data_IF_636292239040
#
_entry.id   IF_636292239040
#
_cell.length_a   1.000
_cell.length_b   1.000
_cell.length_c   1.000
_cell.angle_alpha   90.00
_cell.angle_beta   90.00
_cell.angle_gamma   90.00
#
_symmetry.space_group_name_H-M   'P 1'
#
loop_
_entity.id
_entity.type
_entity.pdbx_description
1 polymer ?
#
# COMPACT_ATOMS: atom_id res chain seq x y z
N UNK A 1 1.75 18.66 -9.22
CA UNK A 1 3.13 19.59 -9.13
C UNK A 1 3.77 19.61 -8.70
N UNK A 2 4.22 21.24 -7.80
CA UNK A 2 4.74 21.98 -7.58
C UNK A 2 5.63 21.85 -6.39
N UNK A 3 4.25 21.06 -5.58
CA UNK A 3 4.67 20.82 -4.00
C UNK A 3 5.83 19.91 -4.12
N UNK A 4 5.73 18.13 -4.79
CA UNK A 4 6.31 17.67 -4.91
C UNK A 4 7.92 18.18 -5.67
N UNK A 5 8.31 19.12 -6.80
CA UNK A 5 8.75 19.76 -7.30
C UNK A 5 9.62 20.59 -5.78
N UNK A 6 8.95 21.41 -5.11
CA UNK A 6 9.79 21.82 -3.67
C UNK A 6 10.27 21.12 -2.80
N UNK A 7 9.70 19.88 -2.83
CA UNK A 7 9.99 18.81 -1.78
C UNK A 7 11.82 18.15 -2.30
N UNK A 8 11.62 17.76 -3.72
CA UNK A 8 12.32 17.67 -4.61
C UNK A 8 13.90 18.61 -4.52
N UNK A 9 13.93 19.72 -4.46
CA UNK A 9 14.81 20.85 -4.67
C UNK A 9 15.62 21.19 -3.38
N UNK A 10 14.23 20.92 -1.87
CA UNK A 10 15.03 20.73 -0.66
C UNK A 10 15.90 19.68 -0.46
N UNK A 11 15.45 18.07 -1.02
CA UNK A 11 16.23 17.12 -1.28
C UNK A 11 17.60 17.60 -1.62
N UNK A 12 17.53 17.85 -2.95
CA UNK A 12 19.07 18.29 -3.34
C UNK A 12 19.54 19.26 -2.43
N UNK A 13 19.44 19.94 -1.93
CA UNK A 13 20.06 20.97 -1.06
C UNK A 13 20.87 20.44 0.69
N UNK A 14 19.77 19.53 0.58
CA UNK A 14 20.05 18.95 2.36
C UNK A 14 20.51 17.70 2.88
N UNK A 15 20.20 16.90 1.68
CA UNK A 15 19.87 15.34 1.89
C UNK A 15 20.48 14.55 -0.12
N UNK A 16 21.80 15.25 -0.33
CA UNK A 16 21.88 15.00 -1.63
C UNK A 16 22.18 12.99 -2.15
N UNK A 17 23.00 12.44 -1.02
CA UNK A 17 23.21 11.09 -1.14
C UNK A 17 21.42 10.06 -1.23
N UNK A 18 20.34 10.79 -0.99
CA UNK A 18 19.22 9.99 -0.62
C UNK A 18 18.49 10.27 -1.94
N UNK A 19 18.56 11.66 -2.61
CA UNK A 19 18.05 12.44 -3.53
C UNK A 19 18.61 11.57 -5.05
N UNK A 20 19.53 11.42 -4.83
CA UNK A 20 20.38 10.08 -6.05
C UNK A 20 19.35 8.74 -5.98
N UNK A 21 19.03 8.30 -5.13
CA UNK A 21 18.35 7.10 -5.03
C UNK A 21 17.24 7.23 -5.30
N UNK A 22 16.07 8.40 -4.34
CA UNK A 22 15.08 8.38 -4.45
C UNK A 22 14.30 9.57 -5.80
N UNK A 23 15.39 10.35 -6.52
CA UNK A 23 15.00 10.46 -7.37
C UNK A 23 13.94 9.87 -8.50
N UNK A 24 13.65 8.63 -8.56
CA UNK A 24 13.10 8.42 -9.65
C UNK A 24 11.65 7.99 -9.15
N UNK A 25 11.60 8.27 -7.67
CA UNK A 25 10.22 7.78 -6.96
C UNK A 25 9.66 8.84 -6.98
N UNK A 26 9.77 10.22 -6.85
CA UNK A 26 9.60 11.52 -7.14
C UNK A 26 8.48 11.75 -7.95
N UNK A 27 8.74 11.44 -9.20
CA UNK A 27 7.68 11.49 -10.37
C UNK A 27 6.67 10.24 -10.24
N UNK A 28 7.28 9.31 -9.95
CA UNK A 28 6.17 7.82 -9.73
C UNK A 28 5.40 8.52 -8.46
N UNK A 29 5.68 8.82 -7.30
CA UNK A 29 4.55 9.24 -6.21
C UNK A 29 3.17 11.01 -7.18
N UNK A 30 3.91 11.52 -8.05
CA UNK A 30 3.43 12.21 -8.90
C UNK A 30 2.27 11.66 -9.42
N UNK A 31 2.97 10.95 -10.33
CA UNK A 31 1.61 10.70 -11.18
C UNK A 31 0.98 9.08 -11.02
N UNK A 32 1.16 9.18 -9.64
CA UNK A 32 0.51 8.29 -9.08
C UNK A 32 -1.04 7.86 -9.29
N UNK A 33 -2.09 6.98 -9.74
CA UNK A 33 -3.59 7.67 -10.49
C UNK A 33 -4.41 7.57 -8.85
N UNK A 34 -3.95 6.70 -7.94
CA UNK A 34 -4.94 6.40 -7.04
C UNK A 34 -4.55 7.84 -5.74
N UNK A 35 -3.26 8.52 -6.01
CA UNK A 35 -3.33 9.38 -4.96
C UNK A 35 -3.98 10.71 -5.76
N UNK A 36 -4.08 10.91 -6.70
CA UNK A 36 -4.58 12.01 -7.71
C UNK A 36 -6.40 11.82 -7.90
N UNK A 37 -6.67 10.38 -8.03
CA UNK A 37 -8.36 10.22 -7.90
C UNK A 37 -9.21 10.87 -6.47
N UNK A 38 -8.15 10.50 -5.24
CA UNK A 38 -8.95 10.51 -4.50
C UNK A 38 -8.80 12.09 -3.73
N UNK A 39 -7.42 12.76 -4.22
CA UNK A 39 -7.65 14.42 -4.64
C UNK A 39 -8.47 15.64 -5.28
N UNK A 40 -8.82 14.63 -6.65
CA UNK A 40 -9.72 15.15 -7.52
C UNK A 40 -11.48 14.84 -6.96
N UNK A 41 -11.48 13.59 -6.38
CA UNK A 41 -12.73 12.78 -5.39
C UNK A 41 -12.96 13.58 -4.34
N UNK A 42 -11.92 14.12 -3.66
CA UNK A 42 -12.22 14.28 -1.88
C UNK A 42 -12.27 15.76 -1.80
N UNK A 43 -10.53 16.01 -1.78
CA UNK A 43 -10.08 17.38 -1.42
C UNK A 43 -10.97 18.50 -2.32
N UNK A 44 -10.96 18.18 -3.63
CA UNK A 44 -11.96 19.16 -4.61
C UNK A 44 -13.58 19.71 -4.19
N UNK A 45 -14.31 18.58 -2.93
CA UNK A 45 -15.50 19.20 -2.61
C UNK A 45 -15.41 18.94 -1.35
N UNK A 46 -14.54 19.18 -0.30
CA UNK A 46 -14.71 19.21 1.37
C UNK A 46 -13.77 20.32 2.16
N UNK A 47 -14.09 20.65 3.31
CA UNK A 47 -13.21 21.20 3.81
C UNK A 47 -11.75 20.51 4.26
N UNK A 48 -10.84 21.81 4.31
CA UNK A 48 -9.54 20.82 4.54
C UNK A 48 -9.24 20.26 5.51
N UNK A 49 -9.80 20.33 6.75
CA UNK A 49 -9.69 19.72 7.58
C UNK A 49 -10.00 18.37 7.71
N UNK A 50 -11.00 17.66 6.65
CA UNK A 50 -10.97 16.67 6.46
C UNK A 50 -10.85 15.89 5.48
N UNK A 51 -9.96 16.68 4.62
CA UNK A 51 -9.02 16.62 3.32
C UNK A 51 -7.74 15.86 3.85
N UNK A 52 -7.11 16.53 4.94
CA UNK A 52 -6.06 15.81 5.49
C UNK A 52 -5.71 14.89 5.78
N UNK A 53 -7.14 14.56 7.22
CA UNK A 53 -7.34 12.92 7.75
C UNK A 53 -7.71 12.31 6.79
N UNK A 54 -8.46 12.06 5.29
CA UNK A 54 -8.28 11.58 4.48
C UNK A 54 -7.18 11.00 3.56
N UNK A 55 -6.20 12.13 3.45
CA UNK A 55 -5.15 11.76 2.95
C UNK A 55 -4.02 10.76 3.54
N UNK A 56 -4.22 10.75 4.71
CA UNK A 56 -3.21 10.56 6.00
C UNK A 56 -3.68 9.24 6.53
N UNK A 57 -4.86 8.62 6.44
CA UNK A 57 -5.89 7.55 6.43
C UNK A 57 -5.72 6.69 4.86
N UNK A 58 -5.29 7.07 3.66
CA UNK A 58 -5.13 6.74 2.46
C UNK A 58 -3.45 6.31 2.19
N UNK A 59 -2.94 7.28 2.28
CA UNK A 59 -1.50 6.76 2.69
C UNK A 59 -0.98 5.98 3.27
N UNK A 60 -1.78 5.73 4.91
CA UNK A 60 -1.48 5.13 5.67
C UNK A 60 -2.05 3.34 5.04
N UNK A 61 -3.03 3.32 4.61
CA UNK A 61 -3.58 1.87 4.54
C UNK A 61 -2.48 1.42 3.21
N UNK A 62 -2.08 2.52 2.00
CA UNK A 62 -1.28 1.98 0.82
C UNK A 62 -0.09 1.55 1.52
N UNK A 63 0.30 2.21 2.77
CA UNK A 63 1.24 2.16 3.16
C UNK A 63 1.16 0.23 4.24
N UNK A 64 0.50 -0.15 4.90
CA UNK A 64 0.19 -1.17 5.18
C UNK A 64 -0.13 -1.74 4.31
N UNK A 65 -0.76 -2.02 2.97
CA UNK A 65 -0.87 -3.26 2.05
C UNK A 65 0.71 -3.02 1.46
N UNK A 66 1.20 -2.12 1.24
CA UNK A 66 2.68 -2.73 0.67
C UNK A 66 3.59 -3.45 1.63
N UNK A 67 3.55 -2.98 2.82
CA UNK A 67 4.10 -3.58 3.69
C UNK A 67 3.96 -4.87 3.82
N UNK A 68 2.43 -5.28 3.88
CA UNK A 68 2.08 -6.62 3.92
C UNK A 68 2.35 -7.57 2.91
N UNK A 69 2.10 -7.09 1.57
CA UNK A 69 2.15 -7.81 0.44
C UNK A 69 3.90 -8.07 -0.10
N UNK A 70 5.04 -6.91 0.54
CA UNK A 70 6.34 -7.01 0.82
C UNK A 70 6.54 -8.68 1.82
N UNK A 71 6.30 -8.33 3.03
CA UNK A 71 6.54 -9.56 3.88
C UNK A 71 6.02 -11.01 3.29
N UNK A 72 4.91 -10.85 2.94
CA UNK A 72 4.54 -11.60 1.80
C UNK A 72 4.99 -12.18 0.63
N UNK A 73 5.70 -11.30 -0.23
CA UNK A 73 6.55 -11.54 -1.44
C UNK A 73 8.15 -12.55 -0.43
N UNK A 74 8.76 -11.72 0.27
CA UNK A 74 9.59 -12.52 1.71
C UNK A 74 9.61 -13.88 1.41
N UNK A 75 8.49 -14.26 2.40
CA UNK A 75 8.19 -15.71 2.65
C UNK A 75 8.39 -16.50 1.59
N UNK A 76 7.54 -15.97 0.97
CA UNK A 76 7.27 -16.77 -0.59
C UNK A 76 8.39 -16.80 -1.06
N UNK A 77 9.07 -16.19 -1.46
CA UNK A 77 10.47 -15.86 -2.56
C UNK A 77 12.02 -16.39 -1.90
N UNK A 78 12.03 -16.03 -0.87
CA UNK A 78 13.39 -16.72 0.45
C UNK A 78 13.08 -17.20 1.38
N UNK A 79 11.96 -17.04 1.67
CA UNK A 79 11.78 -18.74 3.19
C UNK A 79 11.74 -18.03 3.95
N UNK A 80 11.84 -16.54 4.21
CA UNK A 80 13.06 -15.78 5.48
C UNK A 80 11.86 -14.35 6.01
N UNK A 81 11.75 -13.92 6.46
CA UNK A 81 11.58 -12.37 7.29
C UNK A 81 12.19 -11.80 7.75
N UNK A 82 12.42 -10.67 7.01
CA UNK A 82 13.25 -9.14 7.15
C UNK A 82 14.95 -9.80 6.76
N UNK A 83 15.20 -10.53 6.36
CA UNK A 83 16.61 -11.17 5.85
C UNK A 83 17.30 -9.84 4.84
N UNK A 84 18.22 -9.10 5.33
CA UNK A 84 18.87 -7.85 4.94
C UNK A 84 18.74 -6.64 5.70
N UNK A 85 18.12 -7.03 7.08
CA UNK A 85 17.92 -5.50 7.60
C UNK A 85 18.65 -4.90 7.87
N UNK A 86 19.92 -5.44 8.33
CA UNK A 86 20.97 -5.55 8.94
C UNK A 86 21.56 -4.20 8.51
N UNK A 87 21.42 -3.85 6.68
CA UNK A 87 21.60 -2.99 5.60
C UNK A 87 21.24 -1.88 5.87
N UNK A 88 19.88 -1.16 7.06
CA UNK A 88 19.40 -0.55 6.94
C UNK A 88 19.40 -0.23 8.56
N UNK A 89 19.24 -0.96 9.19
CA UNK A 89 19.32 -1.10 10.72
C UNK A 89 20.62 -1.04 11.68
N UNK A 90 21.75 -1.11 10.92
CA UNK A 90 23.14 -1.46 11.74
C UNK A 90 22.84 -3.11 12.49
N UNK A 91 23.53 -2.94 14.03
CA UNK A 91 23.92 -4.18 14.72
C UNK A 91 21.72 -4.59 15.15
N UNK A 92 21.01 -3.68 15.00
CA UNK A 92 19.92 -3.88 15.29
C UNK A 92 18.76 -4.99 14.49
N UNK A 93 19.73 -5.05 12.77
CA UNK A 93 19.10 -5.97 12.24
C UNK A 93 19.22 -7.62 12.98
N UNK A 94 19.96 -8.14 13.32
CA UNK A 94 20.41 -9.18 13.46
C UNK A 94 19.57 -9.97 14.25
N UNK A 95 18.32 -9.19 15.46
CA UNK A 95 17.89 -9.85 15.94
C UNK A 95 16.46 -9.91 15.49
N UNK A 96 15.96 -9.25 14.43
CA UNK A 96 14.97 -8.98 13.46
C UNK A 96 14.86 -10.25 12.46
N UNK A 97 15.71 -11.08 12.34
CA UNK A 97 15.59 -12.28 11.39
C UNK A 97 15.37 -13.90 11.80
N UNK A 98 14.02 -13.50 11.28
CA UNK A 98 13.03 -14.95 11.38
C UNK A 98 13.49 -16.01 10.33
N UNK A 99 14.33 -16.97 9.97
CA UNK A 99 14.68 -18.34 9.43
C UNK A 99 13.73 -19.25 9.42
N UNK A 100 13.17 -19.37 8.35
CA UNK A 100 12.31 -20.56 8.92
C UNK A 100 12.63 -21.61 7.90
N UNK A 101 12.94 -21.61 7.05
CA UNK A 101 13.73 -22.68 6.18
C UNK A 101 15.34 -22.82 4.98
N UNK A 102 16.46 -23.45 5.48
CA UNK A 102 17.22 -23.15 5.06
C UNK A 102 17.73 -23.89 3.43
N UNK A 103 16.94 -23.98 3.06
CA UNK A 103 17.05 -24.45 1.63
C UNK A 103 16.52 -24.56 0.49
N UNK A 104 15.58 -22.90 0.14
CA UNK A 104 14.61 -22.83 -0.99
C UNK A 104 15.70 -22.10 -1.85
N UNK A 105 15.71 -22.62 -3.00
CA UNK A 105 16.05 -22.51 -4.16
C UNK A 105 14.73 -21.18 -4.80
N UNK A 106 15.82 -20.08 -4.20
CA UNK A 106 14.53 -18.87 -4.58
C UNK A 106 13.58 -18.42 -5.31
N UNK A 107 12.55 -18.42 -5.59
CA UNK A 107 11.57 -18.47 -6.63
C UNK A 107 11.69 -17.04 -7.42
N UNK A 108 12.67 -16.70 -8.27
CA UNK A 108 13.18 -15.79 -8.95
C UNK A 108 11.40 -15.33 -9.45
N UNK A 109 10.38 -15.70 -9.76
CA UNK A 109 9.00 -15.26 -10.30
C UNK A 109 8.29 -14.22 -9.16
N UNK A 110 8.10 -15.13 -8.10
CA UNK A 110 7.60 -14.15 -6.96
C UNK A 110 8.23 -12.98 -6.56
N UNK A 111 10.08 -12.46 -6.88
CA UNK A 111 10.42 -11.26 -6.56
C UNK A 111 10.54 -10.03 -7.68
N UNK A 112 9.84 -10.74 -8.91
CA UNK A 112 9.81 -10.13 -10.38
C UNK A 112 8.51 -9.55 -10.33
N UNK A 113 7.87 -8.21 -10.89
CA UNK A 113 6.77 -7.85 -11.20
C UNK A 113 5.35 -8.69 -11.39
N UNK A 114 5.37 -9.71 -12.30
CA UNK A 114 4.63 -10.99 -11.82
C UNK A 114 4.24 -11.11 -10.46
N UNK A 115 4.96 -11.26 -9.62
CA UNK A 115 4.51 -12.20 -8.38
C UNK A 115 3.53 -10.85 -7.38
N UNK A 116 4.07 -9.95 -8.06
CA UNK A 116 3.59 -9.20 -6.96
C UNK A 116 1.47 -8.77 -7.29
N UNK A 117 1.69 -8.78 -8.67
CA UNK A 117 0.44 -9.06 -9.27
C UNK A 117 -0.36 -10.57 -8.51
N UNK A 118 0.02 -11.14 -8.46
CA UNK A 118 -0.63 -12.33 -7.95
C UNK A 118 -0.73 -12.21 -6.86
N UNK A 119 0.07 -11.66 -5.97
CA UNK A 119 0.51 -11.69 -4.32
C UNK A 119 -0.74 -10.70 -4.11
N UNK A 120 -0.90 -9.70 -4.73
CA UNK A 120 -2.05 -8.43 -4.58
C UNK A 120 -3.67 -9.05 -5.09
N UNK A 121 -3.74 -9.93 -6.24
CA UNK A 121 -4.96 -11.05 -6.58
C UNK A 121 -5.44 -11.54 -5.28
N UNK A 122 -4.21 -12.30 -5.08
CA UNK A 122 -4.82 -12.96 -3.40
C UNK A 122 -5.48 -12.41 -2.05
N UNK A 123 -4.77 -11.48 -2.07
CA UNK A 123 -5.50 -10.18 -0.95
C UNK A 123 -6.66 -9.90 -1.24
N UNK A 124 -6.90 -9.91 -2.46
CA UNK A 124 -7.72 -8.77 -2.91
C UNK A 124 -8.86 -10.20 -2.94
N UNK A 125 -8.99 -11.33 -3.68
CA UNK A 125 -9.80 -12.13 -3.44
C UNK A 125 -10.16 -12.92 -2.37
N UNK A 126 -8.85 -13.11 -1.00
CA UNK A 126 -9.25 -12.73 0.41
C UNK A 126 -10.49 -11.80 0.99
N UNK A 127 -9.99 -10.56 0.72
CA UNK A 127 -10.80 -9.59 1.31
C UNK A 127 -12.21 -9.74 0.86
N UNK A 128 -12.38 -9.80 -0.22
CA UNK A 128 -13.51 -9.99 -1.60
C UNK A 128 -14.38 -11.67 -0.46
N UNK A 129 -14.07 -12.82 -0.20
CA UNK A 129 -14.26 -13.92 1.01
C UNK A 129 -14.52 -13.44 2.09
N UNK A 130 -14.25 -12.58 2.39
CA UNK A 130 -14.08 -11.98 3.97
C UNK A 130 -15.52 -11.07 4.30
N UNK A 131 -15.77 -10.52 3.38
CA UNK A 131 -16.47 -9.20 3.08
C UNK A 131 -18.37 -9.79 2.84
N UNK A 132 -17.87 -11.05 2.04
CA UNK A 132 -19.37 -11.73 1.48
C UNK A 132 -19.54 -12.33 2.77
N UNK A 133 -18.90 -12.76 3.70
CA UNK A 133 -19.26 -13.48 4.78
C UNK A 133 -20.18 -12.51 5.81
N UNK A 134 -19.43 -11.44 5.66
CA UNK A 134 -19.92 -10.23 6.25
C UNK A 134 -21.10 -9.90 5.94
N UNK A 135 -21.43 -9.76 4.90
CA UNK A 135 -22.51 -9.45 4.38
C UNK A 135 -23.98 -10.54 4.11
N UNK A 136 -23.44 -11.81 4.18
CA UNK A 136 -24.16 -12.99 4.56
C UNK A 136 -25.07 -13.06 6.18
N UNK A 137 -23.87 -12.38 6.80
CA UNK A 137 -24.37 -12.04 8.14
C UNK A 137 -25.41 -10.80 8.75
N UNK A 138 -25.17 -10.44 7.40
CA UNK A 138 -26.06 -9.15 7.74
C UNK A 138 -27.81 -9.40 7.77
N UNK A 139 -28.70 -9.45 8.43
CA UNK A 139 -30.03 -10.20 8.12
C UNK A 139 -30.60 -8.79 6.96
N UNK A 140 -31.26 -9.44 6.38
CA UNK A 140 -32.10 -8.71 5.20
C UNK A 140 -32.59 -7.41 5.52
N UNK A 141 -32.68 -6.80 5.92
CA UNK A 141 -33.16 -5.37 6.21
C UNK A 141 -32.84 -4.17 5.47
N UNK A 142 -33.86 -3.87 4.50
CA UNK A 142 -34.43 -2.75 3.66
C UNK A 142 -33.83 -2.43 2.37
N UNK A 143 -33.88 -3.43 1.43
CA UNK A 143 -33.90 -2.76 0.25
C UNK A 143 -35.56 -2.68 -0.12
N UNK A 144 -36.57 -3.00 0.66
CA UNK A 144 -37.85 -2.26 0.29
C UNK A 144 -38.84 -1.29 0.65
N UNK A 145 -37.54 -0.47 1.42
CA UNK A 145 -38.41 0.82 1.39
C UNK A 145 -37.64 2.37 0.53
N UNK A 146 -36.80 1.69 -0.44
CA UNK A 146 -36.36 2.73 -1.78
C UNK A 146 -37.66 2.58 -3.06
N UNK A 147 -37.75 1.37 -3.30
CA UNK A 147 -39.35 1.14 -4.26
C UNK A 147 -40.65 1.75 -3.39
N UNK A 148 -40.60 2.09 -2.55
CA UNK A 148 -42.33 2.85 -2.21
C UNK A 148 -42.37 4.22 -1.95
N UNK A 149 -41.19 4.80 -2.47
CA UNK A 149 -41.06 6.78 -2.20
C UNK A 149 -40.64 7.26 -3.55
N UNK A 150 -41.00 6.29 -4.43
CA UNK A 150 -40.84 6.84 -6.24
C UNK A 150 -42.09 6.67 -6.85
N UNK A 151 -43.29 6.61 -6.24
CA UNK A 151 -44.48 6.33 -6.72
C UNK A 151 -45.77 6.82 -5.83
N UNK A 152 -45.25 7.97 -5.52
CA UNK A 152 -46.55 8.65 -4.79
C UNK A 152 -46.12 10.95 -4.86
#
# INVERSE_FOLDING_TARGET
ASFVTLVDLIMQSFFYDMFLILGIFVPLIVTNCAILARAEAFASKNTWDKSIIDGLMMGFGFSMILVFLGAMREIIGSGTLFDQADLIFGDFGYSLKVTFFDNYQGTLLALLPPGAFIGLGLIVALKNLVDQRKISSQPAVTVDTVLKTQTT
#
